data_IF_222807786560
#
_entry.id   IF_222807786560
#
_cell.length_a   1.000
_cell.length_b   1.000
_cell.length_c   1.000
_cell.angle_alpha   90.00
_cell.angle_beta   90.00
_cell.angle_gamma   90.00
#
_symmetry.space_group_name_H-M   'P 1'
#
loop_
_entity.id
_entity.type
_entity.pdbx_description
1 polymer ?
#
# COMPACT_ATOMS: atom_id res chain seq x y z
N UNK A 1 11.59 -3.92 -8.23
CA UNK A 1 9.96 -3.76 -8.36
C UNK A 1 9.46 -2.40 -9.31
N UNK A 2 10.06 -2.54 -11.05
CA UNK A 2 10.11 -1.56 -11.49
C UNK A 2 8.13 -1.22 -11.83
N UNK A 3 7.01 -1.09 -10.72
CA UNK A 3 5.71 -1.27 -11.22
C UNK A 3 5.57 0.68 -10.38
N UNK A 4 4.55 1.50 -11.46
CA UNK A 4 4.29 2.37 -10.94
C UNK A 4 3.78 2.56 -9.77
N UNK A 5 3.21 3.71 -8.56
CA UNK A 5 2.44 3.73 -7.84
C UNK A 5 0.53 3.46 -8.08
N UNK A 6 0.10 3.82 -8.97
CA UNK A 6 -1.22 3.07 -8.79
C UNK A 6 -1.52 1.57 -9.07
N UNK A 7 -0.35 0.94 -9.79
CA UNK A 7 -0.35 -0.56 -10.33
C UNK A 7 -0.21 -1.09 -8.80
N UNK A 8 1.09 -0.48 -8.19
CA UNK A 8 0.85 -1.18 -6.79
C UNK A 8 -0.30 -0.83 -5.80
N UNK A 9 -0.65 0.14 -6.00
CA UNK A 9 -1.96 0.86 -5.02
C UNK A 9 -3.44 -0.21 -5.12
N UNK A 10 -3.47 -0.35 -6.74
CA UNK A 10 -4.15 -1.66 -7.28
C UNK A 10 -4.56 -3.02 -6.17
N UNK A 11 -2.90 -3.39 -6.48
CA UNK A 11 -2.81 -4.67 -6.09
C UNK A 11 -2.90 -5.24 -4.52
N UNK A 12 -2.28 -3.85 -3.72
CA UNK A 12 -1.91 -3.75 -2.41
C UNK A 12 -3.63 -3.69 -2.19
N UNK A 13 -4.97 -3.31 -2.76
CA UNK A 13 -6.10 -2.99 -2.15
C UNK A 13 -6.62 -4.30 -2.78
N UNK A 14 -6.41 -5.22 -3.74
CA UNK A 14 -6.71 -6.63 -4.30
C UNK A 14 -6.73 -7.74 -3.15
N UNK A 15 -5.01 -7.70 -2.93
CA UNK A 15 -4.48 -8.61 -2.65
C UNK A 15 -4.26 -8.64 -0.84
N UNK A 16 -4.28 -7.54 -0.71
CA UNK A 16 -3.88 -7.32 0.92
C UNK A 16 -4.78 -6.84 2.03
N UNK A 17 -5.69 -6.54 1.00
CA UNK A 17 -7.01 -5.59 1.93
C UNK A 17 -7.20 -4.31 2.93
N UNK A 18 -6.27 -3.39 2.57
CA UNK A 18 -5.70 -2.09 3.31
C UNK A 18 -5.88 -1.87 2.14
N UNK A 19 -6.50 -0.24 2.21
CA UNK A 19 -7.23 0.82 1.81
C UNK A 19 -5.51 1.71 1.91
N UNK A 20 -4.85 1.77 0.76
CA UNK A 20 -3.73 2.43 0.60
C UNK A 20 -3.80 3.84 0.27
N UNK A 21 -3.63 4.63 0.52
CA UNK A 21 -3.87 6.05 0.57
C UNK A 21 -3.02 6.45 -0.71
N UNK A 22 -3.43 6.84 -1.55
CA UNK A 22 -2.64 7.58 -2.57
C UNK A 22 -1.72 9.10 -2.15
N UNK A 23 -0.26 9.15 -2.52
CA UNK A 23 0.23 10.16 -1.55
C UNK A 23 0.81 11.24 -2.46
N UNK A 24 -0.31 12.03 -2.72
CA UNK A 24 -0.37 13.18 -3.88
C UNK A 24 0.02 14.31 -3.28
N UNK A 25 0.62 14.49 -2.03
CA UNK A 25 1.18 15.58 -1.05
C UNK A 25 3.06 15.42 -1.25
N UNK A 26 3.29 14.54 -1.74
CA UNK A 26 4.71 14.64 -1.90
C UNK A 26 5.70 14.79 -3.14
N UNK A 27 4.96 15.24 -3.76
CA UNK A 27 5.65 16.33 -4.99
C UNK A 27 5.82 15.13 -6.44
N UNK A 28 5.98 15.50 -7.35
CA UNK A 28 5.68 14.99 -8.40
C UNK A 28 6.72 13.84 -8.58
N UNK A 29 7.99 13.81 -8.20
CA UNK A 29 8.52 12.70 -8.24
C UNK A 29 8.94 11.20 -7.29
N UNK A 30 8.09 12.08 -6.69
CA UNK A 30 7.56 10.80 -5.09
C UNK A 30 6.39 9.92 -4.99
N UNK A 31 5.24 10.82 -5.22
CA UNK A 31 4.40 10.53 -5.60
C UNK A 31 3.93 9.37 -6.00
N UNK A 32 4.67 9.40 -7.38
CA UNK A 32 4.43 8.29 -8.41
C UNK A 32 4.86 7.21 -7.98
N UNK A 33 6.03 6.66 -6.86
CA UNK A 33 7.23 5.80 -7.09
C UNK A 33 6.31 4.96 -5.33
N UNK A 34 5.63 5.91 -4.60
CA UNK A 34 5.95 4.94 -3.61
C UNK A 34 4.37 5.05 -2.86
N UNK A 35 3.37 4.16 -2.41
CA UNK A 35 2.27 4.01 -1.19
C UNK A 35 2.20 4.28 0.10
N UNK A 36 1.48 4.99 0.52
CA UNK A 36 1.86 4.85 2.64
C UNK A 36 0.52 3.98 2.61
N UNK A 37 0.80 3.37 3.68
CA UNK A 37 0.20 1.99 4.14
C UNK A 37 -0.55 3.18 5.72
N UNK A 38 -1.86 3.36 6.14
CA UNK A 38 -2.01 4.07 7.13
C UNK A 38 -3.18 2.51 8.23
N UNK A 39 -1.96 2.74 8.71
CA UNK A 39 -2.53 1.37 9.95
C UNK A 39 -3.15 1.98 11.37
N UNK A 40 -3.51 3.53 11.04
CA UNK A 40 -3.58 4.50 12.72
C UNK A 40 -5.12 4.16 13.20
N UNK A 41 -5.88 3.36 12.58
CA UNK A 41 -7.32 3.43 12.39
C UNK A 41 -7.76 1.56 12.72
N UNK A 42 -6.96 0.74 12.09
CA UNK A 42 -6.85 -0.56 12.32
C UNK A 42 -6.77 -1.55 13.13
N UNK A 43 -7.70 -2.37 13.35
CA UNK A 43 -7.57 -3.18 14.25
C UNK A 43 -6.28 -4.34 14.54
N UNK A 44 -5.84 -5.13 15.50
CA UNK A 44 -4.56 -5.50 15.83
C UNK A 44 -4.68 -6.44 14.95
N UNK A 45 -6.16 -7.14 14.93
CA UNK A 45 -6.44 -8.84 14.24
C UNK A 45 -5.92 -8.54 12.87
N UNK A 46 -6.61 -7.09 12.43
CA UNK A 46 -5.32 -7.07 10.75
C UNK A 46 -4.62 -6.84 10.41
N UNK A 47 -4.30 -5.96 11.55
CA UNK A 47 -2.62 -5.86 11.46
C UNK A 47 -1.56 -7.36 11.34
N UNK A 48 -2.48 -8.05 11.94
CA UNK A 48 -1.18 -9.13 12.13
C UNK A 48 -1.30 -9.95 10.42
N UNK A 49 -0.21 -10.52 10.26
CA UNK A 49 0.08 -10.93 8.80
C UNK A 49 0.60 -10.24 7.77
N UNK A 50 0.08 -8.66 8.14
CA UNK A 50 0.28 -7.85 7.14
C UNK A 50 1.53 -7.87 6.02
N UNK A 51 2.49 -7.99 6.60
CA UNK A 51 3.67 -8.55 6.01
C UNK A 51 4.07 -9.60 5.00
N UNK A 52 3.09 -10.43 5.23
CA UNK A 52 3.36 -12.02 4.41
C UNK A 52 2.49 -11.05 3.21
N UNK A 53 0.95 -10.88 3.44
CA UNK A 53 0.09 -10.37 2.53
C UNK A 53 0.93 -9.06 1.63
N UNK A 54 1.62 -8.67 2.20
CA UNK A 54 2.38 -7.31 1.25
C UNK A 54 3.36 -8.12 0.60
N UNK A 55 4.14 -9.14 1.21
CA UNK A 55 4.95 -9.97 0.18
C UNK A 55 4.74 -10.60 -0.78
N UNK A 56 3.33 -11.45 -0.52
CA UNK A 56 2.76 -12.14 -1.64
C UNK A 56 1.78 -11.33 -2.62
N UNK A 57 1.42 -10.29 -2.65
CA UNK A 57 1.20 -8.99 -3.51
C UNK A 57 2.49 -8.75 -4.63
N UNK A 58 3.37 -8.23 -3.90
CA UNK A 58 4.65 -7.72 -4.69
C UNK A 58 4.89 -8.97 -5.88
#
# INVERSE_FOLDING_TARGET
LGMRAPELSRRLLSEAALPPRRVTAWGQDVAPRYVRLVYATEPISRLRGVGQRVRAAL
#
